data_IF_587499592787
#
_entry.id   IF_587499592787
#
_cell.length_a   1.000
_cell.length_b   1.000
_cell.length_c   1.000
_cell.angle_alpha   90.00
_cell.angle_beta   90.00
_cell.angle_gamma   90.00
#
_symmetry.space_group_name_H-M   'P 1'
#
loop_
_entity.id
_entity.type
_entity.pdbx_description
1 polymer ?
#
# COMPACT_ATOMS: atom_id res chain seq x y z
N UNK A 1 20.27 -21.52 -9.52
CA UNK A 1 19.63 -20.46 -8.44
C UNK A 1 19.35 -21.71 -6.89
N UNK A 2 19.79 -21.33 -5.31
CA UNK A 2 19.75 -22.30 -5.26
C UNK A 2 18.36 -21.79 -4.66
N UNK A 3 17.87 -22.68 -3.95
CA UNK A 3 15.92 -22.50 -3.52
C UNK A 3 15.96 -21.84 -2.35
N UNK A 4 16.35 -21.82 -1.45
CA UNK A 4 16.62 -20.66 -0.23
C UNK A 4 16.93 -19.10 -0.55
N UNK A 5 17.68 -19.02 -1.71
CA UNK A 5 18.20 -17.32 -2.28
C UNK A 5 16.53 -16.99 -2.98
N UNK A 6 15.92 -18.03 -3.64
CA UNK A 6 14.88 -17.29 -4.41
C UNK A 6 13.90 -17.04 -3.38
N UNK A 7 13.71 -17.90 -2.54
CA UNK A 7 12.94 -17.59 -1.22
C UNK A 7 12.91 -16.26 -0.31
N UNK A 8 14.63 -16.09 -0.43
CA UNK A 8 14.53 -14.56 0.50
C UNK A 8 14.26 -13.31 -0.52
N UNK A 9 14.74 -13.66 -2.12
CA UNK A 9 14.70 -12.46 -3.12
C UNK A 9 13.11 -12.04 -3.55
N UNK A 10 12.06 -13.10 -3.46
CA UNK A 10 10.60 -12.83 -2.80
C UNK A 10 10.62 -12.17 -1.47
N UNK A 11 11.01 -12.67 -0.65
CA UNK A 11 10.33 -12.24 0.75
C UNK A 11 10.98 -10.50 0.81
N UNK A 12 11.76 -10.54 -0.11
CA UNK A 12 12.79 -9.09 0.19
C UNK A 12 11.49 -8.39 -0.81
N UNK A 13 11.36 -8.60 -2.35
CA UNK A 13 10.31 -8.24 -3.19
C UNK A 13 8.64 -7.87 -2.29
N UNK A 14 8.20 -8.59 -1.76
CA UNK A 14 7.15 -8.53 -1.46
C UNK A 14 7.02 -7.21 -0.34
N UNK A 15 8.40 -7.12 0.36
CA UNK A 15 8.58 -6.46 1.76
C UNK A 15 9.19 -4.51 0.87
N UNK A 16 9.78 -4.92 -0.30
CA UNK A 16 9.61 -3.72 -1.08
C UNK A 16 8.54 -2.89 -1.71
N UNK A 17 7.71 -3.85 -1.98
CA UNK A 17 6.55 -3.48 -2.83
C UNK A 17 5.06 -3.10 -1.74
N UNK A 18 5.17 -3.45 -0.16
CA UNK A 18 4.42 -3.11 0.82
C UNK A 18 5.02 -1.57 1.31
N UNK A 19 6.36 -1.65 1.38
CA UNK A 19 6.67 -0.29 1.72
C UNK A 19 6.38 0.85 0.82
N UNK A 20 6.49 0.61 -0.51
CA UNK A 20 6.02 0.86 -1.70
C UNK A 20 4.45 1.87 -1.65
N UNK A 21 3.55 0.89 -1.10
CA UNK A 21 1.93 1.21 -1.11
C UNK A 21 1.69 1.72 0.48
N UNK A 22 2.94 1.32 1.51
CA UNK A 22 2.66 2.77 2.33
C UNK A 22 2.86 4.18 2.26
N UNK A 23 4.35 4.08 1.53
CA UNK A 23 5.13 5.52 1.47
C UNK A 23 3.87 6.30 0.37
N UNK A 24 3.17 5.60 -0.39
CA UNK A 24 2.18 6.20 -1.73
C UNK A 24 1.02 6.66 -0.30
N UNK A 25 0.48 6.13 0.52
CA UNK A 25 -0.17 6.39 0.88
C UNK A 25 0.25 7.65 2.22
N UNK A 26 1.20 7.41 2.64
CA UNK A 26 1.91 8.73 3.52
C UNK A 26 2.14 9.77 2.92
N UNK A 27 2.29 9.87 1.73
CA UNK A 27 2.75 10.61 0.88
C UNK A 27 1.52 11.52 0.36
N UNK A 28 0.02 11.30 -0.09
CA UNK A 28 -0.93 11.31 -0.59
C UNK A 28 -1.28 12.46 0.73
N UNK A 29 -1.23 11.88 2.16
CA UNK A 29 -2.00 12.59 3.57
C UNK A 29 -1.01 13.56 3.87
N UNK A 30 0.21 13.93 3.21
CA UNK A 30 1.20 14.70 3.66
C UNK A 30 0.50 16.12 2.87
N UNK A 31 1.04 15.15 1.02
CA UNK A 31 -0.32 16.90 0.58
C UNK A 31 -0.83 17.05 1.10
N UNK A 32 -2.38 16.32 1.02
CA UNK A 32 -3.56 17.05 1.81
C UNK A 32 -3.29 17.84 2.68
N UNK A 33 -2.54 17.22 4.01
CA UNK A 33 -2.20 18.28 5.14
C UNK A 33 -1.30 19.24 4.42
N UNK A 34 -0.44 19.63 3.52
CA UNK A 34 -0.30 20.68 3.61
C UNK A 34 -0.78 21.17 2.19
N UNK A 35 -2.18 21.54 2.06
CA UNK A 35 -2.88 22.20 1.30
C UNK A 35 -2.68 21.57 -0.08
N UNK A 36 -1.88 20.61 -0.81
CA UNK A 36 -1.84 20.76 -2.11
C UNK A 36 -2.71 19.61 -2.45
N UNK A 37 -4.02 19.79 -2.57
CA UNK A 37 -5.21 18.99 -3.02
C UNK A 37 -4.65 19.16 -4.84
N UNK A 38 -4.58 19.72 -5.45
CA UNK A 38 -4.28 19.72 -7.08
C UNK A 38 -3.62 18.43 -7.62
N UNK A 39 -2.91 18.09 -6.42
CA UNK A 39 -1.66 16.74 -6.23
C UNK A 39 -2.24 15.57 -6.52
N UNK A 40 -3.14 15.64 -5.55
CA UNK A 40 -4.29 14.34 -5.44
C UNK A 40 -4.25 13.36 -6.19
N UNK A 41 -4.63 13.36 -7.71
CA UNK A 41 -5.29 12.91 -8.68
C UNK A 41 -3.93 11.83 -8.80
N UNK A 42 -2.68 12.63 -8.94
CA UNK A 42 -1.47 11.72 -9.11
C UNK A 42 -0.74 10.79 -8.08
N UNK A 43 -1.23 11.53 -7.12
CA UNK A 43 -0.64 10.83 -6.02
C UNK A 43 -1.59 9.28 -5.85
N UNK A 44 -2.99 9.66 -6.15
CA UNK A 44 -3.83 8.70 -6.11
C UNK A 44 -3.54 7.68 -7.49
N UNK A 45 -2.61 7.73 -8.40
CA UNK A 45 -2.02 7.20 -9.53
C UNK A 45 -1.25 6.33 -8.58
N UNK A 46 -0.50 7.29 -7.99
CA UNK A 46 1.10 5.94 -7.75
C UNK A 46 0.35 4.76 -6.34
N UNK A 47 -0.62 5.50 -5.30
CA UNK A 47 -1.22 3.85 -4.70
C UNK A 47 -1.77 3.36 -5.53
N UNK A 48 -2.54 3.26 -6.83
CA UNK A 48 -2.67 2.66 -7.78
C UNK A 48 -1.77 1.65 -8.01
N UNK A 49 -0.90 2.20 -8.54
CA UNK A 49 0.62 1.84 -9.37
C UNK A 49 1.12 0.82 -7.96
N UNK A 50 2.07 1.29 -7.15
CA UNK A 50 2.17 0.51 -6.22
C UNK A 50 1.04 -0.72 -5.47
N UNK A 51 0.14 -0.21 -5.61
CA UNK A 51 -0.75 -1.55 -4.77
C UNK A 51 -0.75 -2.48 -6.08
N UNK A 52 -0.59 -2.39 -7.30
CA UNK A 52 -0.77 -3.39 -8.75
C UNK A 52 0.36 -4.12 -8.55
N UNK A 53 1.38 -2.78 -8.08
CA UNK A 53 2.88 -4.16 -8.23
C UNK A 53 3.06 -5.06 -7.18
N UNK A 54 2.50 -4.53 -5.71
CA UNK A 54 2.40 -5.60 -4.34
C UNK A 54 1.22 -6.80 -5.31
N UNK A 55 0.30 -6.41 -6.19
CA UNK A 55 -0.66 -7.67 -6.26
C UNK A 55 0.09 -8.73 -7.21
N UNK A 56 0.80 -8.23 -8.31
CA UNK A 56 1.79 -8.69 -9.47
C UNK A 56 3.02 -9.86 -8.10
N UNK A 57 3.45 -9.26 -7.37
CA UNK A 57 4.83 -10.37 -6.73
C UNK A 57 4.06 -10.95 -5.46
N UNK A 58 2.97 -10.93 -5.45
CA UNK A 58 2.06 -11.70 -4.01
C UNK A 58 1.17 -12.81 -5.43
N UNK A 59 0.74 -12.75 -6.27
CA UNK A 59 0.67 -13.41 -7.30
C UNK A 59 1.63 -14.87 -7.57
N UNK A 60 2.95 -13.76 -7.51
CA UNK A 60 4.58 -14.63 -7.83
C UNK A 60 4.73 -15.33 -6.87
N UNK A 61 4.43 -15.25 -5.79
CA UNK A 61 4.55 -15.80 -4.56
C UNK A 61 4.26 -17.13 -4.14
N UNK A 62 2.72 -16.68 -4.73
CA UNK A 62 1.18 -18.10 -4.67
C UNK A 62 1.93 -19.25 -5.64
N UNK A 63 2.37 -18.36 -6.55
CA UNK A 63 2.69 -19.54 -7.75
C UNK A 63 4.24 -20.52 -7.72
N UNK A 64 4.41 -20.19 -6.82
CA UNK A 64 5.99 -20.73 -5.99
C UNK A 64 5.90 -21.33 -5.15
N UNK A 65 4.75 -21.00 -3.97
CA UNK A 65 4.84 -21.52 -2.50
C UNK A 65 4.91 -23.13 -2.20
N UNK A 66 4.64 -23.83 -3.05
CA UNK A 66 5.10 -25.10 -2.62
C UNK A 66 6.39 -25.71 -2.93
N UNK A 67 6.86 -24.99 -3.90
CA UNK A 67 8.68 -25.02 -4.39
C UNK A 67 9.28 -24.29 -3.23
N UNK A 68 8.78 -23.26 -2.51
CA UNK A 68 8.94 -22.37 -1.60
C UNK A 68 9.42 -22.84 -0.17
N UNK A 69 8.06 -23.99 0.23
CA UNK A 69 7.43 -24.88 1.40
C UNK A 69 8.83 -25.87 1.53
N UNK A 70 9.33 -26.50 0.16
CA UNK A 70 9.73 -27.68 -0.05
C UNK A 70 11.59 -26.67 0.41
N UNK A 71 12.03 -25.94 0.07
CA UNK A 71 12.72 -25.58 0.03
C UNK A 71 13.56 -24.48 1.51
N UNK A 72 12.59 -24.08 1.82
CA UNK A 72 12.45 -23.38 3.28
C UNK A 72 10.96 -23.80 4.12
N UNK A 73 10.57 -24.97 4.61
CA UNK A 73 9.65 -25.34 5.45
C UNK A 73 9.21 -23.56 6.50
N UNK A 74 8.27 -23.68 6.51
CA UNK A 74 7.53 -22.14 7.41
C UNK A 74 7.50 -21.35 6.82
N UNK A 75 8.09 -21.18 5.25
CA UNK A 75 7.57 -19.97 4.56
C UNK A 75 6.40 -19.40 4.33
N UNK A 76 5.17 -20.74 4.82
CA UNK A 76 3.68 -20.40 3.95
C UNK A 76 3.09 -19.04 5.40
N UNK A 77 4.06 -19.83 6.56
CA UNK A 77 3.18 -19.27 7.63
C UNK A 77 3.58 -17.74 7.62
N UNK A 78 5.71 -18.09 7.54
CA UNK A 78 5.94 -16.45 7.34
C UNK A 78 4.93 -15.16 6.26
N UNK A 79 5.08 -16.10 5.29
CA UNK A 79 4.23 -15.04 4.29
C UNK A 79 2.59 -14.90 4.58
N UNK A 80 1.79 -15.45 5.44
CA UNK A 80 0.43 -15.41 6.05
C UNK A 80 0.71 -14.39 7.02
N UNK A 81 1.43 -14.90 8.08
CA UNK A 81 1.70 -13.64 9.10
C UNK A 81 1.92 -12.22 8.83
N UNK A 82 3.03 -11.71 7.54
CA UNK A 82 3.73 -10.85 6.73
C UNK A 82 2.03 -10.28 5.95
N UNK A 83 1.11 -11.48 5.69
CA UNK A 83 -0.04 -10.28 4.59
C UNK A 83 -0.94 -9.98 5.39
N UNK A 84 -1.20 -10.30 6.86
CA UNK A 84 -1.65 -10.09 8.09
C UNK A 84 -1.18 -9.10 8.62
N UNK A 85 -0.26 -8.86 8.95
CA UNK A 85 0.61 -7.41 9.41
C UNK A 85 -0.13 -6.72 8.70
N UNK A 86 0.96 -6.93 7.42
CA UNK A 86 0.60 -5.25 5.94
C UNK A 86 -1.27 -4.80 5.79
N UNK A 87 -1.80 -6.30 5.69
CA UNK A 87 -2.91 -5.88 5.60
C UNK A 87 -4.05 -5.17 6.78
N UNK A 88 -3.31 -5.13 8.22
CA UNK A 88 -4.00 -4.27 9.45
C UNK A 88 -3.31 -2.91 8.97
N UNK A 89 -1.87 -2.54 9.01
CA UNK A 89 -1.11 -1.56 8.87
C UNK A 89 -1.78 -1.06 7.79
N UNK A 90 -2.01 -1.37 6.79
CA UNK A 90 -2.95 -0.57 5.44
C UNK A 90 -4.26 -0.38 5.74
N UNK A 91 -4.98 -1.12 6.98
CA UNK A 91 -5.92 -0.50 6.68
C UNK A 91 -6.04 0.86 7.96
N UNK A 92 -5.04 1.29 8.69
CA UNK A 92 -5.20 2.02 9.48
C UNK A 92 -5.14 3.25 8.47
N UNK A 93 -3.66 3.16 7.72
CA UNK A 93 -3.09 4.14 6.95
C UNK A 93 -4.17 4.97 5.89
N UNK A 94 -5.06 3.86 4.96
CA UNK A 94 -6.25 4.30 4.52
C UNK A 94 -7.44 4.54 5.22
N UNK A 95 -7.56 4.56 6.35
CA UNK A 95 -8.23 5.42 7.12
C UNK A 95 -7.85 6.71 7.98
N UNK A 96 -6.21 6.97 7.93
CA UNK A 96 -6.44 8.40 8.16
C UNK A 96 -6.22 9.12 7.12
N UNK A 97 -6.15 8.32 4.98
CA UNK A 97 -6.26 9.28 4.18
C UNK A 97 -7.51 9.91 3.89
N UNK A 98 -8.95 8.97 4.63
CA UNK A 98 -9.78 8.92 4.03
C UNK A 98 -10.51 10.06 5.15
N UNK A 99 -9.71 10.29 6.40
CA UNK A 99 -10.38 11.44 7.17
C UNK A 99 -9.31 12.78 7.07
N UNK A 100 -8.36 12.73 6.52
CA UNK A 100 -7.65 13.96 6.15
C UNK A 100 -8.26 13.92 4.57
N UNK A 101 -8.48 13.61 3.67
CA UNK A 101 -9.22 13.83 2.19
C UNK A 101 -10.86 14.51 2.63
N UNK A 102 -11.54 13.71 3.72
CA UNK A 102 -13.05 14.53 4.52
C UNK A 102 -12.60 15.94 4.78
N UNK A 103 -11.68 16.17 5.53
CA UNK A 103 -11.09 17.71 6.31
C UNK A 103 -10.62 18.54 5.51
N UNK A 104 -10.05 18.06 3.81
CA UNK A 104 -9.50 18.91 3.13
C UNK A 104 -10.91 19.05 2.22
N UNK A 105 -11.48 18.62 2.17
CA UNK A 105 -12.91 18.73 1.10
C UNK A 105 -13.62 19.65 2.13
N UNK A 106 -13.80 19.69 3.44
CA UNK A 106 -14.61 20.70 4.38
C UNK A 106 -14.45 22.32 4.24
N UNK A 107 -12.89 22.31 3.87
CA UNK A 107 -11.98 23.46 3.70
C UNK A 107 -12.59 24.36 2.83
N UNK A 108 -12.84 24.32 1.98
CA UNK A 108 -13.83 24.97 0.82
C UNK A 108 -14.47 26.03 1.28
N UNK A 109 -14.74 27.57 1.82
CA UNK A 109 -15.87 28.33 1.89
C UNK A 109 -16.73 27.77 0.97
N UNK A 110 -18.44 27.92 1.88
CA UNK A 110 -19.72 28.00 1.23
C UNK A 110 -19.66 28.82 -0.17
N UNK A 111 -20.11 29.05 -1.01
CA UNK A 111 -20.48 30.10 -2.49
C UNK A 111 -21.22 30.93 -1.46
N UNK A 112 -20.50 31.86 -1.62
CA UNK A 112 -20.81 33.31 -1.69
C UNK A 112 -21.80 33.34 -2.51
N UNK A 113 -23.29 33.34 -2.38
CA UNK A 113 -24.10 33.36 -2.98
C UNK A 113 -25.47 32.65 -2.76
N UNK A 114 -25.90 32.74 -1.44
CA UNK A 114 -27.19 32.56 -0.75
C UNK A 114 -27.42 33.39 0.09
N UNK A 115 -27.46 34.89 -0.14
CA UNK A 115 -28.37 35.50 0.80
C UNK A 115 -29.73 35.92 -0.40
N UNK A 116 -31.01 35.75 0.22
CA UNK A 116 -32.23 35.81 -0.42
C UNK A 116 -32.60 37.09 0.22
#
# INVERSE_FOLDING_TARGET
MNADRSAQVLLDAIARAETAVIAAVEHECAALRGGRSDEAPRLQARIADASRSYLAVIRTARSRLDRLEFARPGIRDELERRRTAFAALLKIELAVLAAVRAAASDALPPPIGAAA
#
